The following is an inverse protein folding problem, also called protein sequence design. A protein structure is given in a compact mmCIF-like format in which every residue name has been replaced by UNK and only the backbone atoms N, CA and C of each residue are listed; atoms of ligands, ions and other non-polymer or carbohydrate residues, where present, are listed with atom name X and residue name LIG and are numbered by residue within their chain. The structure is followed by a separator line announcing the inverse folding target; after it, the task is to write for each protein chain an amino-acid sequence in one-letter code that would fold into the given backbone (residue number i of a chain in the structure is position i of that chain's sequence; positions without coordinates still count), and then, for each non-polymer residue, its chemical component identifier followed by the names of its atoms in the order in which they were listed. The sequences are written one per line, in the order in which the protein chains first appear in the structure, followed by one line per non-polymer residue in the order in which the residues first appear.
data_IF_040250883954
#
_entry.id   IF_040250883954
#
_cell.length_a   1.000
_cell.length_b   1.000
_cell.length_c   1.000
_cell.angle_alpha   90.00
_cell.angle_beta   90.00
_cell.angle_gamma   90.00
#
_symmetry.space_group_name_H-M   'P 1'
#
loop_
_entity.id
_entity.type
_entity.pdbx_description
1 polymer ?
#
# COMPACT_ATOMS: atom_id res chain seq x y z
N UNK A 1 -11.19 -41.85 -8.46
CA UNK A 1 -10.01 -40.66 -8.88
C UNK A 1 -9.97 -39.89 -7.37
N UNK A 2 -9.16 -40.04 -6.91
CA UNK A 2 -8.54 -39.95 -5.26
C UNK A 2 -8.21 -38.43 -5.81
N UNK A 3 -9.15 -37.17 -5.55
CA UNK A 3 -8.56 -35.85 -5.81
C UNK A 3 -7.30 -35.64 -4.52
N UNK A 4 -6.13 -35.86 -5.14
CA UNK A 4 -5.45 -35.13 -4.50
C UNK A 4 -5.58 -33.81 -3.97
N UNK A 5 -5.97 -33.04 -2.67
CA UNK A 5 -6.12 -32.02 -2.26
C UNK A 5 -5.09 -30.93 -2.59
N UNK A 6 -4.69 -29.90 -3.62
CA UNK A 6 -4.05 -28.89 -3.91
C UNK A 6 -2.42 -29.11 -2.41
N UNK A 7 -1.86 -29.06 -2.72
CA UNK A 7 -0.63 -28.96 -1.08
C UNK A 7 -1.07 -27.40 -0.87
N UNK A 8 -1.50 -27.31 0.01
CA UNK A 8 -1.28 -25.87 0.83
C UNK A 8 0.12 -25.14 0.57
N UNK A 9 0.07 -24.07 0.14
CA UNK A 9 1.55 -23.06 -0.32
C UNK A 9 1.65 -22.77 0.92
N UNK A 10 3.22 -22.89 0.98
CA UNK A 10 4.29 -22.93 1.89
C UNK A 10 4.32 -21.38 2.81
N UNK A 11 4.36 -20.62 1.68
CA UNK A 11 4.18 -19.03 1.99
C UNK A 11 2.80 -18.46 1.65
N UNK A 12 1.53 -18.00 2.24
CA UNK A 12 1.15 -16.95 1.46
C UNK A 12 0.83 -15.60 2.33
N UNK A 13 0.17 -14.82 1.33
CA UNK A 13 -0.56 -13.31 1.47
C UNK A 13 -1.60 -13.28 1.08
N UNK A 14 -2.51 -13.46 2.29
CA UNK A 14 -4.03 -12.92 2.42
C UNK A 14 -4.20 -11.65 2.73
N UNK A 15 -5.37 -10.98 2.02
CA UNK A 15 -5.35 -10.02 1.35
C UNK A 15 -7.19 -9.52 1.86
N UNK A 16 -7.60 -8.66 2.78
CA UNK A 16 -8.81 -8.08 3.36
C UNK A 16 -9.21 -6.88 2.39
N UNK A 17 -10.41 -7.71 1.29
CA UNK A 17 -10.82 -5.75 1.11
C UNK A 17 -11.62 -5.53 1.75
N UNK A 18 -12.00 -5.61 2.59
CA UNK A 18 -13.21 -4.86 3.76
C UNK A 18 -12.39 -4.16 4.61
N UNK A 19 -10.64 -4.36 4.65
CA UNK A 19 -9.93 -3.31 5.44
C UNK A 19 -9.51 -2.69 4.33
N UNK A 20 -9.46 -2.69 3.52
CA UNK A 20 -9.12 -1.81 2.23
C UNK A 20 -10.13 -0.37 2.44
N UNK A 21 -11.49 -1.31 2.78
CA UNK A 21 -12.92 -0.38 2.36
C UNK A 21 -13.27 0.09 4.06
N UNK A 22 -12.64 -0.47 4.78
CA UNK A 22 -12.53 1.02 6.00
C UNK A 22 -11.20 1.69 6.14
N UNK A 23 -10.70 1.84 5.68
CA UNK A 23 -9.49 2.57 5.18
C UNK A 23 -9.61 3.86 4.65
N UNK A 24 -10.01 3.19 3.46
CA UNK A 24 -10.77 4.22 2.39
C UNK A 24 -11.83 5.10 3.19
N UNK A 25 -12.32 4.34 4.08
CA UNK A 25 -13.80 5.04 4.55
C UNK A 25 -12.88 5.97 5.67
N UNK A 26 -11.85 5.86 5.96
CA UNK A 26 -11.45 6.31 7.62
C UNK A 26 -10.25 8.17 6.67
N UNK A 27 -10.09 7.60 5.89
CA UNK A 27 -9.32 8.58 5.07
C UNK A 27 -9.97 9.77 4.30
N UNK A 28 -11.03 8.98 4.10
CA UNK A 28 -12.27 10.11 3.87
C UNK A 28 -12.67 10.88 4.89
N UNK A 29 -12.59 10.50 5.91
CA UNK A 29 -13.23 11.15 7.50
C UNK A 29 -11.99 11.79 7.87
N UNK A 30 -10.97 11.77 7.25
CA UNK A 30 -9.47 12.60 8.04
C UNK A 30 -9.85 14.13 6.69
N UNK A 31 -10.36 14.14 5.85
CA UNK A 31 -10.29 15.08 4.63
C UNK A 31 -11.40 16.11 5.37
N UNK A 32 -11.84 15.81 5.68
CA UNK A 32 -13.54 16.93 6.58
C UNK A 32 -14.27 17.58 4.78
N UNK A 33 -14.82 18.72 5.20
CA UNK A 33 -14.86 19.33 3.92
C UNK A 33 -14.86 21.12 4.44
N UNK A 34 -13.57 21.24 4.73
CA UNK A 34 -13.33 22.85 5.21
C UNK A 34 -13.79 24.09 4.31
N UNK A 35 -13.85 23.80 2.93
CA UNK A 35 -14.28 24.90 2.28
C UNK A 35 -16.00 24.27 1.19
N UNK A 36 -16.83 23.43 2.36
CA UNK A 36 -18.04 22.49 2.08
C UNK A 36 -17.75 22.26 1.17
N UNK A 37 -16.62 21.63 0.26
CA UNK A 37 -16.50 20.04 -0.80
C UNK A 37 -15.55 19.67 0.06
N UNK A 38 -15.29 18.46 0.03
CA UNK A 38 -14.25 17.29 0.46
C UNK A 38 -13.55 16.93 -0.61
N UNK A 39 -12.16 17.23 -0.87
CA UNK A 39 -10.98 16.39 -1.84
C UNK A 39 -11.94 15.28 -2.23
N UNK A 40 -11.50 14.63 -3.79
CA UNK A 40 -11.76 13.67 -4.17
C UNK A 40 -10.20 12.62 -4.07
N UNK A 41 -10.59 11.13 -3.98
CA UNK A 41 -9.18 10.34 -3.50
C UNK A 41 -9.27 9.71 -5.05
N UNK A 42 -8.18 9.48 -5.37
CA UNK A 42 -7.35 8.61 -6.19
C UNK A 42 -6.73 7.47 -5.81
N UNK A 43 -7.50 6.50 -5.27
CA UNK A 43 -6.58 5.26 -4.77
C UNK A 43 -5.88 4.82 -5.51
N UNK A 44 -4.73 4.67 -4.78
CA UNK A 44 -3.50 4.50 -5.62
C UNK A 44 -3.35 2.98 -5.88
N UNK A 45 -2.79 2.61 -6.91
CA UNK A 45 -2.77 0.96 -7.05
C UNK A 45 -1.79 0.32 -8.20
N UNK A 46 -0.87 1.35 -8.00
CA UNK A 46 0.68 1.08 -8.87
C UNK A 46 1.45 -0.30 -8.46
N UNK A 47 2.01 -1.16 -8.98
CA UNK A 47 2.85 -1.96 -8.37
C UNK A 47 1.55 -2.97 -7.92
N UNK A 48 0.94 -3.50 -8.58
CA UNK A 48 -0.26 -4.19 -8.37
C UNK A 48 -0.86 -4.23 -6.96
N UNK A 49 -1.47 -2.75 -6.86
CA UNK A 49 -1.90 -2.39 -5.49
C UNK A 49 -0.84 -2.47 -3.86
N UNK A 50 0.58 -2.20 -4.90
CA UNK A 50 1.29 -2.62 -3.42
C UNK A 50 1.25 -4.33 -3.19
N UNK A 51 1.46 -4.89 -4.09
CA UNK A 51 1.30 -6.17 -3.60
C UNK A 51 0.14 -6.80 -3.13
N UNK A 52 -0.82 -6.21 -2.86
CA UNK A 52 -2.08 -6.78 -2.80
C UNK A 52 -2.95 -7.28 -3.77
N UNK A 53 -2.41 -7.09 -4.46
CA UNK A 53 -3.21 -8.15 -6.25
C UNK A 53 -4.43 -7.16 -6.75
N UNK A 54 -4.39 -6.04 -7.71
CA UNK A 54 -5.52 -5.77 -7.73
C UNK A 54 -6.80 -6.21 -7.85
N UNK A 55 -6.99 -7.22 -8.16
CA UNK A 55 -8.42 -7.76 -8.36
C UNK A 55 -8.88 -8.22 -6.74
N UNK A 56 -7.54 -8.56 -5.68
CA UNK A 56 -8.25 -8.58 -4.37
C UNK A 56 -8.74 -7.22 -3.40
N UNK A 57 -8.21 -5.98 -3.82
CA UNK A 57 -8.41 -5.04 -3.58
C UNK A 57 -9.28 -4.22 -3.71
N UNK A 58 -9.63 -4.71 -5.23
CA UNK A 58 -10.80 -3.96 -6.15
C UNK A 58 -12.33 -3.74 -5.16
N UNK A 59 -13.06 -4.67 -4.64
CA UNK A 59 -14.04 -4.91 -3.91
C UNK A 59 -14.37 -3.93 -2.93
N UNK A 60 -12.69 -3.50 -2.27
CA UNK A 60 -12.37 -2.53 -1.43
C UNK A 60 -12.46 -1.34 -1.60
N UNK A 61 -12.47 -0.99 -3.02
CA UNK A 61 -12.29 0.70 -3.35
C UNK A 61 -13.72 0.76 -4.57
N UNK A 62 -14.73 0.13 -4.18
CA UNK A 62 -16.03 0.60 -4.79
C UNK A 62 -16.29 2.03 -4.81
N UNK A 63 -16.04 2.56 -3.47
CA UNK A 63 -16.38 4.18 -3.12
C UNK A 63 -15.20 4.83 -3.62
N UNK A 64 -14.45 5.24 -4.14
CA UNK A 64 -12.78 6.26 -4.33
C UNK A 64 -13.84 6.26 -5.87
N UNK A 65 -13.24 7.64 -5.75
CA UNK A 65 -13.35 8.19 -6.70
C UNK A 65 -12.83 8.42 -8.44
N UNK A 66 -11.78 7.56 -7.76
CA UNK A 66 -10.60 7.45 -9.15
C UNK A 66 -9.56 6.12 -8.71
N UNK A 67 -8.62 5.31 -9.27
CA UNK A 67 -7.52 5.32 -9.33
C UNK A 67 -6.29 5.65 -10.14
N UNK A 68 -5.46 5.56 -9.02
CA UNK A 68 -3.75 5.72 -9.30
C UNK A 68 -3.03 4.49 -9.73
N UNK A 69 -2.29 4.66 -11.50
CA UNK A 69 -1.93 3.34 -11.68
C UNK A 69 -0.79 4.13 -12.16
N UNK A 70 0.65 3.21 -12.32
CA UNK A 70 1.67 3.89 -12.91
C UNK A 70 2.09 4.18 -14.58
N UNK A 71 1.17 3.03 -15.06
CA UNK A 71 1.42 3.04 -16.30
C UNK A 71 0.68 3.01 -17.28
N UNK A 72 0.23 2.86 -18.35
CA UNK A 72 -0.66 2.55 -19.41
C UNK A 72 -1.29 1.24 -19.28
N UNK A 73 -0.57 0.40 -19.25
CA UNK A 73 -0.32 -1.33 -18.88
C UNK A 73 -1.49 -1.85 -17.56
N UNK A 74 -0.88 -0.91 -16.69
CA UNK A 74 -1.66 -1.26 -15.27
C UNK A 74 -3.30 -0.47 -15.36
N UNK A 75 -3.07 0.93 -16.30
CA UNK A 75 -4.62 1.38 -16.31
C UNK A 75 -5.43 0.39 -17.12
N UNK A 76 -5.14 0.00 -18.03
CA UNK A 76 -5.48 -1.59 -18.82
C UNK A 76 -5.72 -2.56 -17.51
N UNK A 77 -5.12 -2.89 -16.97
CA UNK A 77 -5.98 -3.63 -15.85
C UNK A 77 -6.42 -3.19 -14.91
N UNK A 78 -7.18 -2.16 -15.12
CA UNK A 78 -7.51 -1.56 -13.92
C UNK A 78 -9.34 -2.06 -14.67
N UNK A 79 -9.16 -1.35 -16.29
CA UNK A 79 -10.19 -2.04 -16.88
C UNK A 79 -10.83 -3.38 -17.11
N UNK A 80 -9.59 -4.06 -17.07
CA UNK A 80 -10.02 -5.76 -17.37
C UNK A 80 -10.53 -6.06 -15.85
N UNK A 81 -10.13 -5.48 -14.61
CA UNK A 81 -10.76 -6.15 -13.51
C UNK A 81 -11.97 -5.33 -12.96
N UNK A 82 -12.96 -4.58 -14.00
CA UNK A 82 -14.08 -4.04 -13.97
C UNK A 82 -13.89 -2.79 -13.75
N UNK A 83 -13.50 -1.91 -13.55
CA UNK A 83 -13.16 -0.39 -12.54
C UNK A 83 -13.38 0.20 -14.04
N UNK A 84 -14.54 1.06 -14.12
CA UNK A 84 -15.15 1.76 -14.97
C UNK A 84 -14.88 3.45 -14.61
N UNK A 85 -14.55 4.09 -13.30
CA UNK A 85 -13.93 5.17 -13.28
C UNK A 85 -13.08 5.98 -13.70
N UNK A 86 -12.85 7.31 -13.39
CA UNK A 86 -11.31 7.77 -13.76
C UNK A 86 -10.28 7.10 -13.30
N UNK A 87 -8.96 7.11 -13.85
CA UNK A 87 -7.83 6.03 -13.75
C UNK A 87 -6.47 7.40 -14.00
N UNK A 88 -5.85 8.05 -13.16
CA UNK A 88 -4.41 8.61 -13.40
C UNK A 88 -3.31 7.83 -13.42
N UNK A 89 -2.43 8.26 -14.38
CA UNK A 89 -1.33 7.42 -14.71
C UNK A 89 -0.06 8.31 -14.29
N UNK A 90 0.87 7.85 -13.05
CA UNK A 90 1.61 8.66 -12.87
C UNK A 90 2.73 8.43 -13.36
N UNK A 91 3.22 8.14 -14.40
CA UNK A 91 4.26 7.76 -15.25
C UNK A 91 4.27 8.93 -16.21
N UNK A 92 3.12 9.14 -16.81
CA UNK A 92 1.96 9.47 -18.04
C UNK A 92 2.25 8.58 -19.08
N UNK A 93 3.37 8.99 -20.52
CA UNK A 93 4.12 8.55 -21.73
C UNK A 93 5.33 8.49 -21.15
N UNK A 94 5.90 7.16 -21.56
CA UNK A 94 6.98 6.56 -21.21
C UNK A 94 7.75 6.71 -23.07
N UNK A 95 6.88 6.69 -23.75
CA UNK A 95 7.72 6.59 -25.72
C UNK A 95 6.40 7.26 -26.56
N UNK A 96 7.10 8.03 -27.51
CA UNK A 96 6.11 8.53 -28.48
C UNK A 96 4.70 7.87 -28.90
N UNK A 97 4.70 6.26 -29.05
CA UNK A 97 3.96 5.49 -29.69
C UNK A 97 2.47 4.94 -28.22
N UNK A 98 3.23 5.66 -27.33
CA UNK A 98 1.69 5.83 -26.32
C UNK A 98 1.11 6.42 -26.59
N UNK A 99 1.14 8.01 -27.15
CA UNK A 99 0.37 8.68 -27.78
C UNK A 99 -0.44 8.43 -28.84
N UNK A 100 -0.39 7.51 -29.25
CA UNK A 100 -1.36 6.57 -30.60
C UNK A 100 -2.42 6.04 -29.93
N UNK A 101 -1.83 5.45 -28.32
CA UNK A 101 -2.50 4.29 -27.58
C UNK A 101 -3.60 4.94 -26.86
N UNK A 102 -3.89 6.02 -26.93
CA UNK A 102 -4.67 6.45 -25.60
C UNK A 102 -6.50 5.98 -25.95
N UNK A 103 -6.37 4.76 -26.09
CA UNK A 103 -8.02 4.00 -25.90
C UNK A 103 -8.72 4.01 -24.71
N UNK A 104 -8.06 4.04 -23.63
CA UNK A 104 -8.79 4.33 -22.58
C UNK A 104 -9.81 5.17 -22.20
N UNK A 105 -10.82 4.97 -21.53
CA UNK A 105 -12.17 5.79 -21.00
C UNK A 105 -11.19 6.72 -19.84
N UNK A 106 -11.86 8.51 -19.84
CA UNK A 106 -11.67 8.57 -18.42
C UNK A 106 -10.10 8.95 -18.38
N UNK A 107 -9.20 8.74 -19.34
CA UNK A 107 -7.82 8.89 -18.50
C UNK A 107 -7.13 10.08 -18.14
N UNK A 108 -6.77 10.16 -17.16
CA UNK A 108 -5.89 11.48 -16.28
C UNK A 108 -4.37 10.93 -16.70
N UNK A 109 -3.30 11.64 -17.11
CA UNK A 109 -1.89 11.44 -17.11
C UNK A 109 -1.57 13.00 -16.33
N UNK A 110 -0.43 11.66 -16.00
CA UNK A 110 0.78 12.93 -14.82
C UNK A 110 1.81 13.03 -16.13
N UNK A 111 1.71 14.54 -16.19
CA UNK A 111 3.34 15.34 -17.52
C UNK A 111 4.06 15.98 -16.58
N UNK A 112 5.13 15.05 -16.82
CA UNK A 112 6.29 15.48 -15.48
C UNK A 112 7.84 15.86 -16.81
N UNK A 113 7.83 16.24 -18.18
CA UNK A 113 8.66 16.55 -18.92
C UNK A 113 7.92 17.42 -20.34
N UNK A 114 9.16 18.34 -20.79
CA UNK A 114 8.59 18.66 -22.20
C UNK A 114 7.99 17.48 -23.19
N UNK A 115 8.60 16.41 -23.56
CA UNK A 115 8.96 15.67 -24.60
C UNK A 115 7.18 15.08 -24.41
N UNK A 116 6.59 14.77 -23.64
CA UNK A 116 5.15 14.15 -23.16
C UNK A 116 4.22 14.87 -24.20
N UNK A 117 4.63 16.12 -23.69
CA UNK A 117 3.79 17.30 -24.52
C UNK A 117 3.77 17.45 -25.88
N UNK A 118 4.94 17.12 -26.53
CA UNK A 118 5.11 17.28 -27.86
C UNK A 118 5.45 15.66 -28.41
N UNK A 119 5.00 14.69 -28.05
CA UNK A 119 4.35 13.25 -28.18
C UNK A 119 2.93 13.41 -28.37
N UNK A 120 2.30 14.07 -27.77
CA UNK A 120 1.06 14.14 -27.34
C UNK A 120 0.44 15.33 -28.74
N UNK A 121 1.26 16.44 -28.79
CA UNK A 121 0.86 17.14 -30.06
C UNK A 121 1.38 16.62 -31.50
N UNK A 122 2.24 15.81 -31.53
CA UNK A 122 2.65 15.28 -32.86
C UNK A 122 2.10 13.40 -33.10
N UNK A 123 1.20 13.14 -32.23
CA UNK A 123 0.91 11.99 -32.63
C UNK A 123 -0.07 11.92 -33.73
N UNK A 124 -0.09 11.38 -35.00
CA UNK A 124 -0.74 11.34 -36.35
C UNK A 124 -2.43 11.24 -35.59
N UNK A 125 -3.06 10.55 -34.61
CA UNK A 125 -4.26 10.44 -34.32
C UNK A 125 -4.82 11.48 -33.15
N UNK A 126 -5.66 12.20 -33.42
CA UNK A 126 -6.09 12.49 -32.17
C UNK A 126 -7.31 11.37 -31.49
N UNK A 127 -7.01 11.08 -29.77
CA UNK A 127 -7.49 10.12 -29.33
C UNK A 127 -9.20 11.06 -29.35
N UNK A 128 -10.18 9.42 -29.18
CA UNK A 128 -11.06 10.02 -29.73
C UNK A 128 -12.06 10.14 -28.45
N UNK A 129 -11.04 9.99 -26.98
CA UNK A 129 -11.52 10.37 -25.98
C UNK A 129 -10.30 11.13 -24.86
N UNK A 130 -10.10 12.29 -25.31
CA UNK A 130 -8.88 13.05 -25.11
C UNK A 130 -8.93 13.11 -23.60
N UNK A 131 -7.19 12.74 -22.86
CA UNK A 131 -7.54 12.02 -21.46
C UNK A 131 -7.03 13.66 -21.00
N UNK A 132 -7.15 14.25 -19.69
CA UNK A 132 -7.21 15.16 -18.64
C UNK A 132 -5.31 15.08 -18.71
N UNK A 133 -4.91 16.09 -18.22
CA UNK A 133 -3.31 16.20 -17.56
C UNK A 133 -3.35 16.78 -16.52
N UNK A 134 -2.25 16.15 -16.24
CA UNK A 134 -1.91 16.57 -14.68
C UNK A 134 -0.60 16.75 -14.44
N UNK A 135 -0.22 18.47 -14.92
CA UNK A 135 1.43 19.25 -15.05
C UNK A 135 2.08 18.83 -13.38
N UNK A 136 3.01 17.89 -13.91
CA UNK A 136 4.13 17.83 -12.33
C UNK A 136 4.49 18.95 -12.24
N UNK A 137 4.64 20.13 -10.78
CA UNK A 137 5.87 20.69 -10.76
C UNK A 137 6.89 19.42 -10.13
N UNK A 138 8.06 20.11 -10.29
CA UNK A 138 9.32 19.51 -9.53
C UNK A 138 9.40 19.67 -7.94
N UNK A 139 9.22 20.67 -7.76
CA UNK A 139 9.07 20.86 -6.17
C UNK A 139 9.95 20.70 -5.25
N UNK A 140 9.60 20.51 -4.04
CA UNK A 140 10.86 20.34 -3.21
C UNK A 140 11.98 18.64 -3.60
N UNK A 141 10.50 17.84 -3.73
CA UNK A 141 11.02 16.16 -4.00
C UNK A 141 12.36 16.23 -5.57
N UNK A 142 12.03 17.40 -6.45
CA UNK A 142 13.15 17.68 -7.58
C UNK A 142 13.56 16.44 -8.16
N UNK A 143 12.47 14.93 -8.31
CA UNK A 143 12.92 14.00 -8.89
C UNK A 143 12.72 14.04 -10.16
N UNK A 144 11.21 14.54 -11.06
CA UNK A 144 11.11 15.04 -12.22
C UNK A 144 9.73 15.94 -12.01
N UNK A 145 9.35 16.89 -13.30
CA UNK A 145 8.69 17.87 -13.37
C UNK A 145 9.43 18.84 -13.82
N UNK A 146 8.16 19.94 -13.82
CA UNK A 146 8.86 21.35 -14.46
C UNK A 146 8.77 22.10 -13.35
N UNK A 147 9.64 22.92 -13.74
CA UNK A 147 10.47 23.85 -12.06
C UNK A 147 9.73 25.09 -12.91
N UNK A 148 9.75 25.90 -11.73
CA UNK A 148 9.11 27.39 -11.40
C UNK A 148 9.35 28.10 -13.02
N UNK A 149 10.76 28.12 -13.69
CA UNK A 149 10.57 29.15 -14.73
C UNK A 149 9.92 28.20 -15.83
N UNK A 150 10.42 26.75 -15.97
CA UNK A 150 9.65 26.34 -16.98
C UNK A 150 7.78 25.73 -16.64
N UNK A 151 6.86 26.03 -15.44
CA UNK A 151 5.81 25.63 -15.61
C UNK A 151 4.89 26.88 -16.40
N UNK A 152 4.59 27.60 -16.20
CA UNK A 152 3.93 28.49 -16.97
C UNK A 152 4.06 28.37 -18.45
N UNK A 153 5.37 27.77 -19.27
CA UNK A 153 5.28 27.38 -20.78
C UNK A 153 4.43 25.84 -20.35
N UNK A 154 5.23 25.10 -19.81
CA UNK A 154 4.32 23.66 -20.13
C UNK A 154 2.53 23.70 -19.55
N UNK A 155 2.40 24.88 -19.11
CA UNK A 155 0.93 25.23 -19.23
C UNK A 155 0.31 25.35 -20.30
N UNK A 156 1.20 26.36 -20.69
CA UNK A 156 0.38 27.60 -22.00
C UNK A 156 0.75 26.37 -23.63
N UNK A 157 1.45 25.16 -23.78
CA UNK A 157 1.61 24.02 -24.40
C UNK A 157 0.88 23.03 -23.99
N UNK A 158 0.37 22.79 -22.52
CA UNK A 158 -0.64 21.46 -22.38
C UNK A 158 -2.32 22.63 -23.02
N UNK A 159 -2.17 23.84 -23.01
CA UNK A 159 -3.55 24.64 -23.25
C UNK A 159 -3.68 24.47 -24.70
N UNK A 160 -2.38 24.51 -25.50
CA UNK A 160 -2.79 24.29 -26.53
C UNK A 160 -2.80 22.88 -27.44
N UNK A 161 -2.91 21.95 -26.84
CA UNK A 161 -3.35 20.66 -26.82
C UNK A 161 -5.02 20.59 -26.55
N UNK A 162 -5.36 21.34 -25.88
CA UNK A 162 -6.58 21.52 -25.51
C UNK A 162 -7.50 22.02 -26.61
N UNK A 163 -6.68 23.44 -26.92
CA UNK A 163 -7.76 23.99 -28.53
C UNK A 163 -7.38 23.08 -29.44
N UNK A 164 -6.72 22.14 -29.40
CA UNK A 164 -6.61 21.17 -30.44
C UNK A 164 -7.16 19.65 -30.59
N UNK A 165 -8.20 19.86 -29.31
CA UNK A 165 -9.03 18.30 -28.99
C UNK A 165 -8.34 17.22 -29.00
N UNK A 166 -6.88 17.52 -28.40
CA UNK A 166 -6.23 16.86 -27.79
C UNK A 166 -6.07 16.08 -26.15
N UNK A 167 -6.41 17.04 -25.79
CA UNK A 167 -6.50 17.05 -24.44
C UNK A 167 -8.16 17.78 -24.06
N UNK A 168 -8.74 17.17 -22.95
CA UNK A 168 -9.69 17.79 -22.31
C UNK A 168 -9.48 18.86 -21.05
N UNK A 169 -8.57 18.50 -20.41
CA UNK A 169 -7.91 19.47 -19.41
C UNK A 169 -6.75 19.55 -19.26
N UNK A 170 -6.52 20.93 -18.23
CA UNK A 170 -5.19 20.89 -17.57
C UNK A 170 -5.29 20.71 -16.43
N UNK A 171 -4.92 20.15 -15.42
CA UNK A 171 -4.76 20.39 -13.75
C UNK A 171 -3.04 20.40 -13.47
N UNK A 172 -2.92 20.63 -12.11
CA UNK A 172 -2.04 20.65 -11.27
C UNK A 172 -1.51 19.77 -10.30
N UNK A 173 -0.37 19.37 -10.37
CA UNK A 173 -0.05 17.90 -9.30
C UNK A 173 1.49 18.38 -8.74
N UNK A 174 1.31 18.57 -7.40
CA UNK A 174 2.74 18.24 -6.42
C UNK A 174 3.26 17.17 -5.89
N UNK A 175 4.18 16.93 -5.50
CA UNK A 175 4.36 15.68 -4.68
C UNK A 175 5.48 15.96 -3.85
N UNK A 176 4.90 16.08 -2.14
CA UNK A 176 5.89 16.67 -1.33
C UNK A 176 7.15 16.10 -0.79
N UNK A 177 8.15 16.08 -0.07
CA UNK A 177 9.38 15.23 0.04
C UNK A 177 9.45 14.76 1.41
N UNK A 178 8.54 15.83 2.15
CA UNK A 178 9.15 15.82 3.98
C UNK A 178 7.68 15.67 4.51
N UNK A 179 6.43 15.09 3.64
CA UNK A 179 5.21 15.07 4.60
C UNK A 179 5.28 14.26 5.64
N UNK A 180 6.09 13.50 6.52
CA UNK A 180 6.18 13.43 7.27
C UNK A 180 6.76 13.95 8.61
N UNK A 181 7.23 15.05 8.38
CA UNK A 181 7.67 16.19 9.47
C UNK A 181 6.36 17.07 9.30
N UNK A 182 6.47 17.71 10.47
CA UNK A 182 5.42 18.85 11.34
C UNK A 182 5.66 20.08 10.59
N UNK A 183 6.74 20.33 10.26
CA UNK A 183 6.42 21.75 8.80
C UNK A 183 6.97 21.36 7.82
N UNK A 184 6.84 20.11 7.09
CA UNK A 184 7.54 19.14 6.00
C UNK A 184 6.72 19.91 4.96
N UNK A 185 5.58 20.39 4.51
CA UNK A 185 4.87 21.14 3.62
C UNK A 185 4.74 22.47 3.05
N UNK A 186 5.02 23.17 4.33
CA UNK A 186 4.43 24.36 4.10
C UNK A 186 5.12 25.45 2.97
N UNK A 187 6.71 25.41 2.72
CA UNK A 187 7.75 25.97 1.89
C UNK A 187 7.06 25.21 0.73
N UNK A 188 7.08 24.32 0.45
CA UNK A 188 7.12 23.27 -0.91
C UNK A 188 5.43 23.46 -1.51
N UNK A 189 4.27 24.20 -0.83
CA UNK A 189 3.35 24.65 -1.23
C UNK A 189 3.49 25.90 -1.47
N UNK A 190 3.65 26.94 -0.59
CA UNK A 190 3.74 28.21 -0.73
C UNK A 190 4.57 28.33 -2.49
N UNK A 191 5.78 27.86 -2.76
CA UNK A 191 6.12 27.97 -4.10
C UNK A 191 5.48 26.97 -4.81
N UNK A 192 4.79 26.08 -4.87
CA UNK A 192 3.78 25.50 -5.85
C UNK A 192 2.31 26.20 -6.20
N UNK A 193 1.84 26.79 -5.15
CA UNK A 193 0.49 28.00 -5.32
C UNK A 193 1.32 29.20 -5.94
N UNK A 194 2.75 29.21 -5.81
CA UNK A 194 3.06 30.50 -6.46
C UNK A 194 3.36 30.31 -7.62
N UNK A 195 3.46 29.26 -8.36
CA UNK A 195 3.65 28.90 -9.80
C UNK A 195 2.97 28.65 -10.48
N UNK A 196 1.48 28.09 -9.64
CA UNK A 196 0.50 28.24 -10.33
C UNK A 196 -0.38 29.35 -10.31
N UNK A 197 -0.81 30.40 -10.16
CA UNK A 197 -0.81 31.47 -9.30
C UNK A 197 -1.47 31.90 -10.56
N UNK A 198 -2.85 32.29 -10.68
CA UNK A 198 -3.38 32.89 -12.15
C UNK A 198 -3.83 31.77 -13.26
N UNK A 199 -3.39 30.33 -13.22
CA UNK A 199 -3.66 29.11 -14.04
C UNK A 199 -5.02 28.31 -13.79
N UNK A 200 -6.09 28.18 -14.12
CA UNK A 200 -7.34 27.58 -13.60
C UNK A 200 -6.48 25.88 -14.10
N UNK A 201 -7.23 25.15 -13.02
CA UNK A 201 -7.14 23.57 -13.00
C UNK A 201 -7.65 23.00 -11.52
N UNK A 202 -7.75 22.14 -11.73
CA UNK A 202 -7.76 21.43 -10.01
C UNK A 202 -6.35 21.05 -9.44
N UNK A 203 -6.47 20.63 -8.11
CA UNK A 203 -4.86 20.70 -7.87
C UNK A 203 -4.71 19.40 -6.77
N UNK A 204 -3.58 18.55 -6.95
CA UNK A 204 -3.55 17.45 -5.94
C UNK A 204 -1.97 17.50 -5.66
N UNK A 205 -2.40 17.08 -4.55
CA UNK A 205 -0.86 17.49 -3.78
C UNK A 205 -0.23 16.15 -3.12
N UNK A 206 -1.53 15.78 -1.53
CA UNK A 206 -0.93 15.32 -0.53
C UNK A 206 -1.10 14.07 -0.81
N UNK A 207 -0.13 13.20 -0.47
CA UNK A 207 0.02 11.33 -0.65
C UNK A 207 -0.59 10.93 1.01
N UNK A 208 -0.03 10.05 1.63
CA UNK A 208 -0.43 9.23 2.60
C UNK A 208 0.06 10.14 3.59
N UNK A 209 1.26 10.21 3.80
CA UNK A 209 2.09 11.08 5.04
C UNK A 209 1.13 12.60 4.90
N UNK A 210 1.31 12.98 4.00
CA UNK A 210 0.28 14.24 3.71
C UNK A 210 -0.76 14.30 4.54
N UNK A 211 -1.52 13.49 4.20
CA UNK A 211 -3.11 13.28 4.46
C UNK A 211 -2.68 12.79 6.12
N UNK A 212 -1.77 12.21 6.97
CA UNK A 212 -1.99 11.52 7.75
C UNK A 212 -1.52 12.35 8.98
N UNK A 213 -0.33 13.60 8.78
CA UNK A 213 -0.13 14.90 9.32
C UNK A 213 -0.66 16.03 8.97
N UNK A 214 -0.96 16.25 8.10
CA UNK A 214 -1.53 17.55 7.44
C UNK A 214 -2.95 18.05 6.78
N UNK A 215 -3.91 17.19 7.56
CA UNK A 215 -5.23 17.58 7.23
C UNK A 215 -5.50 18.53 6.85
N UNK A 216 -5.15 19.40 7.24
CA UNK A 216 -5.82 21.03 7.08
C UNK A 216 -5.87 21.26 6.18
N UNK A 217 -4.62 20.86 5.65
CA UNK A 217 -3.85 21.21 4.20
C UNK A 217 -3.98 20.42 3.28
N UNK A 218 -4.11 19.10 3.30
CA UNK A 218 -5.07 18.07 2.49
C UNK A 218 -6.17 18.77 1.80
N UNK A 219 -7.07 19.26 2.84
CA UNK A 219 -8.42 19.83 2.59
C UNK A 219 -8.42 21.45 1.76
N UNK A 220 -7.31 21.63 1.24
CA UNK A 220 -7.45 22.71 0.60
C UNK A 220 -7.06 22.40 -0.98
N UNK A 221 -7.11 20.91 -1.19
CA UNK A 221 -6.78 20.55 -2.70
C UNK A 221 -8.26 19.86 -3.25
N UNK A 222 -8.25 19.77 -4.62
CA UNK A 222 -9.20 18.99 -4.92
C UNK A 222 -8.89 17.42 -4.95
N UNK A 223 -8.09 17.06 -5.00
CA UNK A 223 -7.73 15.57 -5.20
C UNK A 223 -6.32 15.31 -4.19
N UNK A 224 -6.72 13.84 -3.27
CA UNK A 224 -5.69 13.26 -2.83
C UNK A 224 -5.15 12.23 -3.37
N UNK A 225 -3.88 11.51 -2.83
CA UNK A 225 -3.65 10.20 -3.29
C UNK A 225 -3.00 9.56 -2.46
N UNK A 226 -3.80 8.88 -1.61
CA UNK A 226 -3.43 7.58 -0.38
C UNK A 226 -2.87 6.38 -1.03
N UNK A 227 -1.48 6.20 -0.92
CA UNK A 227 -1.34 5.00 -1.14
C UNK A 227 -0.94 4.24 -0.13
N UNK A 228 0.25 4.26 0.76
CA UNK A 228 0.11 3.10 1.74
C UNK A 228 -0.92 2.99 2.65
N UNK A 229 -1.63 4.30 3.36
CA UNK A 229 -2.35 4.00 4.11
C UNK A 229 -3.96 3.68 3.72
N UNK A 230 -4.02 3.26 2.52
CA UNK A 230 -5.03 2.92 2.05
C UNK A 230 -5.07 1.39 2.43
N UNK A 231 -3.47 0.32 2.46
CA UNK A 231 -3.33 -0.62 2.72
C UNK A 231 -3.25 -1.19 4.33
N UNK A 232 -3.55 -0.34 4.87
CA UNK A 232 -3.43 -0.36 6.66
C UNK A 232 -2.12 -0.19 7.28
N UNK A 233 -1.35 0.14 6.11
CA UNK A 233 -0.10 0.66 6.96
C UNK A 233 0.24 2.07 6.86
N UNK A 234 1.23 2.63 8.20
CA UNK A 234 1.24 3.59 8.57
C UNK A 234 2.20 4.31 7.68
N UNK A 235 1.67 5.82 6.89
CA UNK A 235 2.97 6.77 6.04
C UNK A 235 3.86 7.13 7.21
N UNK A 236 4.69 7.27 8.76
CA UNK A 236 4.60 8.20 9.59
C UNK A 236 5.58 7.23 10.34
N UNK A 237 6.83 7.68 10.76
CA UNK A 237 7.75 7.33 11.31
C UNK A 237 7.36 6.77 13.00
N UNK A 238 7.46 5.51 13.47
CA UNK A 238 7.14 5.92 14.64
C UNK A 238 5.86 5.23 15.34
N UNK A 239 5.14 5.09 13.96
CA UNK A 239 3.21 4.74 14.16
C UNK A 239 2.96 3.46 13.20
N UNK A 240 2.30 3.34 13.52
CA UNK A 240 1.44 2.10 13.04
C UNK A 240 0.30 2.24 12.43
N UNK A 241 0.09 2.36 11.47
CA UNK A 241 -1.58 1.55 10.73
C UNK A 241 -2.73 1.70 11.92
N UNK A 242 -2.44 0.72 13.06
CA UNK A 242 -3.52 0.67 14.03
C UNK A 242 -3.67 2.07 15.05
N UNK A 243 -2.87 2.84 15.23
CA UNK A 243 -2.77 3.98 16.20
C UNK A 243 -3.30 5.03 15.16
N UNK A 244 -3.65 4.87 13.97
CA UNK A 244 -4.06 5.97 13.15
C UNK A 244 -5.29 6.01 12.49
N UNK A 245 -5.68 4.21 13.44
CA UNK A 245 -7.70 4.06 12.70
C UNK A 245 -7.32 3.40 11.89
N UNK A 246 -6.30 2.76 11.18
CA UNK A 246 -6.35 1.87 9.70
C UNK A 246 -6.05 0.32 10.07
N UNK A 247 -6.61 -0.75 9.35
CA UNK A 247 -6.55 -1.93 9.19
C UNK A 247 -5.64 -2.42 8.42
N UNK A 248 -4.65 -3.13 8.78
CA UNK A 248 -3.75 -4.10 7.82
C UNK A 248 -4.72 -5.17 6.84
N UNK A 249 -4.26 -4.62 5.71
CA UNK A 249 -5.37 -5.38 4.59
C UNK A 249 -4.73 -6.74 4.00
N UNK A 250 -2.74 -6.99 4.26
CA UNK A 250 -1.96 -7.74 4.07
C UNK A 250 -1.67 -8.38 5.24
N UNK A 251 -1.98 -10.01 5.55
CA UNK A 251 -0.81 -10.74 6.08
C UNK A 251 -0.50 -12.10 5.51
N UNK A 252 1.03 -11.80 6.22
CA UNK A 252 1.81 -12.98 5.36
C UNK A 252 1.98 -14.49 6.75
N UNK A 253 1.84 -15.47 5.67
CA UNK A 253 1.58 -16.40 6.44
C UNK A 253 2.32 -17.39 6.20
N UNK A 254 3.11 -18.35 6.85
CA UNK A 254 3.89 -19.40 6.90
C UNK A 254 3.51 -20.49 7.66
N UNK A 255 4.73 -21.73 7.58
CA UNK A 255 4.80 -22.93 8.74
C UNK A 255 5.82 -23.11 9.35
N UNK A 256 5.32 -23.59 10.18
CA UNK A 256 6.55 -24.19 11.04
C UNK A 256 6.96 -25.38 10.45
N UNK A 257 8.21 -26.15 9.97
CA UNK A 257 8.73 -27.13 9.31
C UNK A 257 9.66 -28.15 10.03
N UNK A 258 10.60 -27.63 10.92
CA UNK A 258 11.41 -28.45 11.69
C UNK A 258 11.34 -27.78 13.16
N UNK A 259 11.42 -28.79 14.74
CA UNK A 259 11.78 -28.54 15.87
C UNK A 259 13.16 -28.77 16.25
N UNK A 260 14.04 -27.90 16.93
CA UNK A 260 15.16 -28.52 17.32
C UNK A 260 15.71 -27.96 18.34
N UNK A 261 16.18 -28.79 19.62
CA UNK A 261 16.63 -28.57 20.56
C UNK A 261 18.30 -28.24 20.39
N UNK A 262 18.90 -27.44 20.51
CA UNK A 262 20.00 -26.55 21.01
C UNK A 262 20.82 -26.48 22.18
N UNK A 263 22.03 -26.73 22.39
CA UNK A 263 22.53 -26.43 23.82
C UNK A 263 23.21 -25.11 23.56
N UNK A 264 23.86 -24.60 24.69
CA UNK A 264 24.57 -23.52 24.97
C UNK A 264 25.64 -23.48 24.10
N UNK A 265 26.07 -22.05 23.62
CA UNK A 265 27.21 -22.28 22.36
C UNK A 265 26.67 -22.39 21.12
N UNK A 266 26.10 -23.13 20.55
CA UNK A 266 25.59 -23.70 19.29
C UNK A 266 25.19 -22.30 18.28
N UNK A 267 26.09 -22.56 17.09
CA UNK A 267 26.11 -21.57 16.19
C UNK A 267 24.99 -21.95 15.21
N UNK A 268 24.24 -20.85 14.87
CA UNK A 268 22.70 -21.25 13.97
C UNK A 268 23.52 -20.21 12.81
N UNK A 269 22.68 -21.00 11.26
CA UNK A 269 22.23 -20.34 9.98
C UNK A 269 24.15 -19.88 9.22
N UNK A 270 24.03 -19.49 8.31
CA UNK A 270 25.12 -19.08 7.93
C UNK A 270 26.17 -18.28 8.33
N UNK A 271 27.70 -18.65 8.27
CA UNK A 271 29.09 -18.27 9.22
C UNK A 271 28.54 -18.57 10.53
N UNK A 272 27.55 -18.88 10.76
CA UNK A 272 27.41 -19.40 12.51
C UNK A 272 26.98 -17.55 13.10
N UNK A 273 26.04 -17.09 12.20
CA UNK A 273 25.98 -15.15 13.04
C UNK A 273 25.19 -15.17 14.13
N UNK A 274 24.03 -16.44 14.38
CA UNK A 274 24.01 -16.37 16.43
C UNK A 274 24.33 -17.45 16.53
N UNK A 275 24.59 -17.27 17.96
CA UNK A 275 25.58 -18.07 18.89
C UNK A 275 24.67 -18.27 19.93
N UNK A 276 23.55 -19.58 20.46
CA UNK A 276 22.85 -19.45 21.27
C UNK A 276 23.49 -19.23 22.50
N UNK A 277 22.92 -18.62 23.52
CA UNK A 277 23.62 -18.27 24.62
C UNK A 277 23.17 -18.94 25.82
N UNK A 278 22.05 -19.99 26.09
CA UNK A 278 21.59 -20.94 26.58
C UNK A 278 21.21 -22.03 26.09
N UNK A 279 20.65 -23.01 26.81
CA UNK A 279 20.01 -24.18 25.72
C UNK A 279 18.76 -23.87 25.67
N UNK A 280 18.16 -24.16 24.19
CA UNK A 280 16.98 -23.86 23.74
C UNK A 280 16.29 -24.41 22.36
N UNK A 281 15.15 -24.22 22.09
CA UNK A 281 14.46 -24.71 21.31
C UNK A 281 13.99 -23.52 20.02
N UNK A 282 14.45 -24.07 19.14
CA UNK A 282 14.70 -23.35 17.66
C UNK A 282 13.41 -24.33 16.78
N UNK A 283 12.56 -23.15 16.17
CA UNK A 283 12.03 -23.63 15.11
C UNK A 283 12.67 -22.93 13.75
N UNK A 284 12.33 -23.96 12.62
CA UNK A 284 12.37 -23.76 10.85
C UNK A 284 11.08 -23.32 10.75
N UNK A 285 11.28 -22.14 10.01
CA UNK A 285 9.90 -21.52 9.25
C UNK A 285 10.18 -21.72 7.78
N UNK A 286 10.02 -21.89 7.07
CA UNK A 286 9.15 -22.08 5.73
C UNK A 286 8.85 -20.88 4.84
N UNK A 287 9.79 -19.77 4.95
CA UNK A 287 9.85 -18.64 4.45
C UNK A 287 11.40 -17.90 4.21
N UNK A 288 11.89 -17.17 3.43
CA UNK A 288 13.18 -16.60 3.35
C UNK A 288 13.20 -15.57 2.44
N UNK A 289 14.63 -15.19 2.12
CA UNK A 289 14.64 -13.74 0.87
C UNK A 289 13.84 -13.56 -0.15
N UNK A 290 14.34 -15.41 -0.79
CA UNK A 290 13.74 -15.35 -2.15
C UNK A 290 11.42 -15.50 -2.53
N UNK A 291 11.48 -15.27 -1.22
CA UNK A 291 9.36 -15.10 -0.95
C UNK A 291 9.59 -13.72 -0.83
N UNK A 292 10.28 -13.34 -0.45
CA UNK A 292 10.33 -11.32 -0.33
C UNK A 292 10.50 -10.98 0.94
N UNK A 293 10.66 -11.91 1.77
CA UNK A 293 11.04 -11.55 3.51
C UNK A 293 12.66 -10.85 3.20
N UNK A 294 12.63 -9.92 4.18
CA UNK A 294 13.59 -9.08 3.94
C UNK A 294 15.14 -9.85 5.00
N UNK A 295 16.09 -9.98 4.09
CA UNK A 295 16.84 -10.86 3.79
C UNK A 295 17.93 -9.98 5.52
N UNK A 296 17.73 -8.32 5.51
CA UNK A 296 18.29 -7.81 6.53
C UNK A 296 17.92 -7.81 7.38
N UNK A 297 16.55 -8.01 8.10
CA UNK A 297 15.50 -8.53 9.16
C UNK A 297 16.39 -9.15 10.09
N UNK A 298 17.08 -8.66 11.23
CA UNK A 298 17.79 -8.75 12.06
C UNK A 298 17.57 -10.15 13.30
N UNK A 299 18.04 -10.42 14.00
CA UNK A 299 18.02 -11.18 15.09
C UNK A 299 17.02 -10.52 16.12
N UNK A 300 16.31 -11.15 16.46
CA UNK A 300 14.91 -10.09 17.19
C UNK A 300 13.63 -9.85 16.40
N UNK A 301 13.87 -9.90 15.47
CA UNK A 301 12.73 -9.59 14.48
C UNK A 301 11.45 -10.59 15.04
N UNK A 302 10.98 -9.74 15.20
CA UNK A 302 9.06 -10.86 15.68
C UNK A 302 8.60 -11.02 14.69
N UNK A 303 8.27 -12.69 14.93
CA UNK A 303 7.22 -13.19 14.13
C UNK A 303 6.43 -13.74 15.61
N UNK A 304 4.92 -14.80 14.90
CA UNK A 304 4.39 -14.76 15.95
C UNK A 304 4.32 -16.50 15.36
N UNK A 305 4.30 -17.18 15.99
CA UNK A 305 4.29 -19.02 16.02
C UNK A 305 2.87 -19.69 16.38
N UNK A 306 2.00 -19.89 16.11
CA UNK A 306 0.77 -20.84 16.87
C UNK A 306 -0.15 -19.41 17.66
N UNK A 307 0.13 -18.51 17.30
CA UNK A 307 -0.01 -16.77 17.92
C UNK A 307 0.61 -16.22 19.05
N UNK A 308 1.99 -16.95 19.68
CA UNK A 308 2.45 -16.89 20.51
C UNK A 308 3.76 -15.72 19.67
N UNK A 309 4.01 -14.49 20.40
CA UNK A 309 5.41 -13.85 20.28
C UNK A 309 6.44 -14.40 20.30
N UNK A 310 7.45 -14.64 19.45
CA UNK A 310 8.61 -14.86 19.19
C UNK A 310 9.54 -14.07 18.64
N UNK A 311 10.89 -14.69 18.24
CA UNK A 311 11.62 -14.00 17.05
C UNK A 311 12.11 -14.60 16.50
N UNK A 312 12.47 -14.45 15.52
CA UNK A 312 14.18 -14.32 14.40
C UNK A 312 15.24 -14.50 15.31
N UNK A 313 16.07 -15.59 14.85
CA UNK A 313 17.33 -15.55 15.39
C UNK A 313 18.36 -16.21 14.14
N UNK A 314 19.26 -15.26 13.77
CA UNK A 314 20.29 -15.68 13.06
C UNK A 314 19.84 -15.00 11.41
N UNK A 315 20.25 -15.45 10.79
CA UNK A 315 20.03 -14.71 9.53
C UNK A 315 19.45 -15.46 8.72
N UNK A 316 18.43 -15.00 7.55
CA UNK A 316 17.57 -15.30 6.93
C UNK A 316 18.29 -15.82 5.52
N UNK A 317 17.70 -17.15 5.23
CA UNK A 317 18.29 -17.53 3.86
C UNK A 317 17.48 -17.50 2.97
N UNK A 318 17.73 -18.39 1.59
CA UNK A 318 16.85 -18.56 0.79
C UNK A 318 15.13 -18.24 0.41
N UNK A 319 15.19 -19.49 1.42
CA UNK A 319 13.76 -20.17 1.91
C UNK A 319 13.56 -20.31 3.41
N UNK A 320 14.42 -20.31 4.19
CA UNK A 320 13.57 -20.31 5.62
C UNK A 320 14.34 -19.29 6.43
N UNK A 321 13.54 -19.70 7.47
CA UNK A 321 14.85 -18.54 8.83
C UNK A 321 14.40 -19.48 10.35
N UNK A 322 14.88 -19.07 10.90
CA UNK A 322 15.24 -19.94 12.16
C UNK A 322 14.26 -19.15 13.31
N UNK A 323 13.82 -19.36 14.20
CA UNK A 323 12.80 -18.68 15.24
C UNK A 323 13.28 -19.72 17.19
N UNK A 324 13.10 -18.28 17.52
CA UNK A 324 13.23 -18.98 19.24
C UNK A 324 12.09 -19.53 19.38
N UNK A 325 11.78 -20.93 19.65
CA UNK A 325 10.50 -21.29 20.58
C UNK A 325 10.54 -21.74 21.84
N UNK A 326 11.12 -20.99 22.30
CA UNK A 326 10.84 -21.26 24.04
C UNK A 326 9.72 -20.41 24.70
N UNK A 327 9.46 -19.30 24.01
CA UNK A 327 8.18 -18.80 24.23
C UNK A 327 6.78 -19.58 23.90
N UNK A 328 7.13 -20.61 22.80
CA UNK A 328 5.61 -21.77 22.36
C UNK A 328 6.25 -22.90 22.21
N UNK A 329 6.91 -23.45 23.34
CA UNK A 329 7.04 -25.28 23.48
C UNK A 329 6.38 -25.87 23.28
N UNK A 330 5.01 -26.11 23.04
CA UNK A 330 4.08 -26.72 22.24
C UNK A 330 3.47 -26.43 20.72
N UNK A 331 4.68 -25.35 20.48
CA UNK A 331 4.42 -25.45 18.89
C UNK A 331 5.05 -26.84 18.03
N UNK A 332 4.89 -27.31 17.23
CA UNK A 332 5.08 -28.68 16.20
C UNK A 332 5.46 -27.94 14.84
N UNK A 333 5.62 -29.01 13.88
CA UNK A 333 5.81 -28.78 12.50
C UNK A 333 4.57 -29.10 12.24
N UNK A 334 3.94 -27.80 10.92
CA UNK A 334 2.92 -27.47 10.50
C UNK A 334 2.08 -26.61 11.55
N UNK A 335 2.56 -25.95 12.69
CA UNK A 335 2.06 -24.53 13.19
C UNK A 335 1.87 -23.43 12.55
N UNK A 336 0.95 -22.76 12.36
CA UNK A 336 0.45 -21.30 11.85
C UNK A 336 2.07 -20.53 11.92
N UNK A 337 2.38 -19.66 11.09
CA UNK A 337 3.31 -19.00 11.61
C UNK A 337 3.03 -17.39 10.69
N UNK A 338 2.80 -16.52 11.68
CA UNK A 338 2.36 -14.85 11.26
C UNK A 338 3.72 -14.19 10.92
N UNK A 339 4.35 -13.87 9.77
CA UNK A 339 5.18 -13.02 9.49
C UNK A 339 4.89 -11.33 9.92
N UNK A 340 3.78 -11.14 9.41
CA UNK A 340 3.30 -9.74 9.42
C UNK A 340 1.36 -9.77 9.32
N UNK A 341 1.06 -9.17 9.57
CA UNK A 341 -0.71 -8.94 9.68
C UNK A 341 -1.44 -8.08 11.12
N UNK A 342 -2.60 -8.55 10.95
CA UNK A 342 -3.30 -7.59 12.12
C UNK A 342 -2.76 -7.48 13.21
N UNK A 343 -2.05 -8.39 13.74
CA UNK A 343 -1.82 -9.05 15.21
C UNK A 343 0.29 -8.69 15.21
N UNK A 344 0.67 -8.06 14.13
CA UNK A 344 2.13 -8.32 13.73
C UNK A 344 2.55 -7.28 12.44
N UNK A 345 2.11 -5.99 13.06
CA UNK A 345 2.01 -4.43 12.17
C UNK A 345 3.46 -4.85 11.07
N UNK A 346 3.45 -4.42 9.80
CA UNK A 346 4.12 -4.79 8.79
C UNK A 346 5.26 -3.68 9.22
N UNK A 347 5.11 -2.38 9.81
CA UNK A 347 5.85 -1.54 10.29
C UNK A 347 7.20 -2.11 10.86
N UNK A 348 6.52 -2.90 12.43
CA UNK A 348 7.48 -3.56 13.39
C UNK A 348 8.58 -4.14 12.38
N UNK A 349 8.30 -5.22 11.58
CA UNK A 349 9.08 -5.91 10.58
C UNK A 349 10.09 -4.98 10.06
N UNK A 350 9.34 -4.26 9.05
CA UNK A 350 10.13 -3.02 8.37
C UNK A 350 11.52 -2.37 9.39
N UNK A 351 10.75 -2.01 10.64
CA UNK A 351 12.09 -1.61 11.16
C UNK A 351 12.96 -2.07 11.67
N UNK A 352 12.54 -3.16 12.39
CA UNK A 352 14.03 -4.22 12.72
C UNK A 352 14.74 -4.58 10.89
N UNK A 353 14.25 -4.66 10.01
CA UNK A 353 15.12 -4.43 8.64
C UNK A 353 15.58 -3.37 7.91
N UNK A 354 15.16 -1.74 9.13
CA UNK A 354 16.22 -0.90 8.69
C UNK A 354 15.79 -0.67 6.93
N UNK A 355 14.15 -0.57 7.06
CA UNK A 355 13.93 -0.30 5.89
C UNK A 355 12.23 -0.06 6.00
N UNK A 356 11.75 0.37 5.40
CA UNK A 356 9.53 0.97 5.22
C UNK A 356 9.10 -0.22 5.05
N UNK A 357 7.23 -0.34 5.28
CA UNK A 357 6.55 -1.11 5.01
C UNK A 357 6.25 -1.23 3.66
N UNK A 358 6.12 0.08 3.10
CA UNK A 358 6.18 -0.57 1.56
C UNK A 358 6.80 -0.77 0.27
N UNK A 359 8.35 -1.19 1.20
CA UNK A 359 9.24 -2.11 0.36
C UNK A 359 8.47 -3.26 0.56
N UNK A 360 8.50 -4.10 2.26
CA UNK A 360 8.18 -5.11 2.38
C UNK A 360 6.63 -6.02 1.59
N UNK A 361 5.88 -4.71 1.48
CA UNK A 361 4.60 -5.38 0.97
C UNK A 361 4.67 -5.19 -0.40
N UNK A 362 5.42 -4.65 -1.15
CA UNK A 362 5.89 -4.29 -2.64
C UNK A 362 6.81 -5.72 -3.13
N UNK A 363 7.49 -6.18 -2.10
CA UNK A 363 8.97 -7.05 -1.93
C UNK A 363 8.34 -8.48 -2.46
N UNK A 364 7.22 -8.80 -2.36
CA UNK A 364 6.78 -10.61 -2.39
C UNK A 364 7.04 -10.78 -3.53
N UNK A 365 7.80 -11.77 -3.90
CA UNK A 365 7.96 -12.30 -5.32
C UNK A 365 7.16 -13.37 -5.80
N UNK A 366 7.05 -13.77 -7.06
CA UNK A 366 5.94 -14.95 -7.42
C UNK A 366 5.65 -16.29 -7.19
N UNK A 367 6.81 -16.14 -6.16
CA UNK A 367 6.35 -17.50 -5.14
C UNK A 367 5.22 -17.81 -4.47
N UNK A 368 5.35 -16.70 -3.96
CA UNK A 368 3.79 -16.50 -2.82
C UNK A 368 2.65 -15.86 -3.42
N UNK A 369 2.03 -17.41 -3.60
CA UNK A 369 0.61 -16.68 -3.64
C UNK A 369 -0.09 -15.41 -2.59
N UNK A 370 -1.09 -14.85 -3.69
CA UNK A 370 -1.65 -13.85 -3.28
C UNK A 370 -3.06 -13.80 -3.35
N UNK A 371 -3.67 -14.28 -2.21
CA UNK A 371 -5.44 -14.95 -2.21
C UNK A 371 -6.30 -13.67 -1.44
N UNK A 372 -7.36 -13.80 -1.23
CA UNK A 372 -8.09 -13.06 -0.37
C UNK A 372 -8.17 -13.88 0.90
N UNK A 373 -8.55 -13.15 1.59
CA UNK A 373 -8.78 -13.36 2.88
C UNK A 373 -10.27 -14.03 3.15
N UNK A 374 -10.13 -15.27 4.00
CA UNK A 374 -11.39 -15.92 3.89
C UNK A 374 -12.31 -14.58 4.67
N UNK A 375 -13.94 -14.32 4.25
CA UNK A 375 -14.55 -13.85 5.56
C UNK A 375 -14.10 -14.64 6.97
N UNK A 376 -14.43 -13.48 7.88
CA UNK A 376 -14.63 -13.95 9.14
C UNK A 376 -15.80 -14.24 9.54
N UNK A 377 -16.21 -15.45 9.71
CA UNK A 377 -17.58 -15.89 9.94
C UNK A 377 -17.64 -15.37 10.99
N UNK A 378 -18.85 -14.45 11.46
CA UNK A 378 -19.14 -13.35 12.43
C UNK A 378 -19.75 -14.59 13.60
N UNK A 379 -18.91 -15.52 14.24
CA UNK A 379 -19.10 -15.95 15.49
C UNK A 379 -19.05 -14.77 16.56
N UNK A 380 -20.55 -14.30 16.90
CA UNK A 380 -20.70 -14.33 18.32
C UNK A 380 -22.17 -13.40 18.29
N UNK A 381 -23.40 -14.17 18.04
CA UNK A 381 -24.75 -13.05 18.79
C UNK A 381 -25.52 -14.46 19.06
N UNK A 382 -25.17 -15.85 19.62
CA UNK A 382 -25.88 -16.86 20.20
C UNK A 382 -25.53 -17.02 21.83
N UNK A 383 -24.58 -16.55 21.97
CA UNK A 383 -24.49 -16.73 24.11
C UNK A 383 -24.92 -15.76 24.77
N UNK A 384 -25.66 -15.05 24.30
CA UNK A 384 -26.11 -13.74 25.54
C UNK A 384 -27.65 -14.12 25.75
N UNK A 385 -28.22 -14.64 24.98
CA UNK A 385 -29.47 -15.75 25.10
C UNK A 385 -30.13 -16.79 25.93
N UNK A 386 -28.76 -17.52 26.65
CA UNK A 386 -28.66 -18.23 27.71
C UNK A 386 -28.59 -18.38 29.10
N UNK A 387 -28.51 -17.08 29.45
CA UNK A 387 -27.85 -16.79 30.74
C UNK A 387 -29.21 -16.17 31.62
N UNK A 388 -30.44 -15.65 30.33
CA UNK A 388 -31.21 -14.98 31.83
C UNK A 388 -32.33 -15.31 31.46
N UNK A 389 -32.22 -16.78 31.80
CA UNK A 389 -33.32 -17.45 32.23
C UNK A 389 -33.58 -18.31 33.49
N UNK A 390 -32.59 -18.25 34.07
CA UNK A 390 -32.41 -18.57 35.46
C UNK A 390 -32.97 -18.09 36.83
N UNK A 391 -32.96 -16.97 37.05
CA UNK A 391 -33.47 -16.08 37.79
C UNK A 391 -35.08 -15.41 38.00
N UNK A 392 -35.92 -16.19 38.08
CA UNK A 392 -37.58 -15.39 38.28
C UNK A 392 -38.37 -16.75 38.69
N UNK A 393 -37.72 -17.58 39.82
CA UNK A 393 -38.62 -18.36 41.13
C UNK A 393 -37.81 -17.77 42.32
N UNK A 394 -38.05 -16.92 43.16
CA UNK A 394 -38.54 -17.23 44.53
C UNK A 394 -39.21 -15.80 45.27
N UNK A 395 -40.04 -15.74 45.84
CA UNK A 395 -40.34 -14.82 46.98
C UNK A 395 -41.34 -13.79 46.52
N UNK A 396 -42.76 -14.21 46.52
CA UNK A 396 -43.44 -13.12 47.30
C UNK A 396 -45.07 -13.94 47.87
N UNK A 397 -44.97 -13.63 49.36
CA UNK A 397 -46.30 -13.83 50.34
C UNK A 397 -47.04 -12.04 50.34
#
# INVERSE_FOLDING_TARGET
MSGVMPAQPRVVARVDAGAVAHNLATLRGWLGAPQGRAPRIWATVKADAYGHGLAHVLPGLAQADGLAALNLAEAQACRAAGWRGPVLVYGGLHEPADAERLTQDDLHLVISHAAQLDWLRDAATAPARPPALWLRYSGDLNLSGFDTAEYRDAYERAQALVRRGRVRAVHHLNHYAAAEDDDGVAQADAAFRAAIAGLPGCVSTSNSAALARHQAHAGTTDWVRPGLALYGASPLAGATGAELGLRPAMSLHSRLIATRRVAAGTHLGYRGAYVSERDMLVGMVSCGYADGYPRLAQTGTPVLVDGVPTRVVGRISMDMMAVDLDPAPHARPGADVLLWGPALPVETVAAAAGTIAADLLTGLTGRVPVQAAAAQAATSSREREGANSRNSAVATR
#
